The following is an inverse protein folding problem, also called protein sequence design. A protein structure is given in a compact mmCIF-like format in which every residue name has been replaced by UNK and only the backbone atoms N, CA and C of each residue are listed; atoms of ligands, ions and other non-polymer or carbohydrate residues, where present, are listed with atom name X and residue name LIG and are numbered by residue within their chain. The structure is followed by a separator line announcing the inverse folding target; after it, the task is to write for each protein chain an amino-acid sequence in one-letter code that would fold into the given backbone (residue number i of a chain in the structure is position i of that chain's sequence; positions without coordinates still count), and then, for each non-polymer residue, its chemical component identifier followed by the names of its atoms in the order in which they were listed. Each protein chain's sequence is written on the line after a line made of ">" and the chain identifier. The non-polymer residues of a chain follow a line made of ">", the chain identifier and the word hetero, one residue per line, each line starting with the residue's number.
data_IF_305318273441
#
_entry.id   IF_305318273441
#
_cell.length_a   1.000
_cell.length_b   1.000
_cell.length_c   1.000
_cell.angle_alpha   90.00
_cell.angle_beta   90.00
_cell.angle_gamma   90.00
#
_symmetry.space_group_name_H-M   'P 1'
#
loop_
_entity.id
_entity.type
_entity.pdbx_description
1 polymer ?
#
# COMPACT_ATOMS: atom_id res chain seq x y z
N UNK A 1 14.07 11.96 -15.85
CA UNK A 1 12.27 12.12 -15.78
C UNK A 1 11.48 11.73 -16.85
N UNK A 2 10.65 11.04 -16.11
CA UNK A 2 9.83 9.88 -16.32
C UNK A 2 8.75 10.28 -16.06
N UNK A 3 7.70 10.53 -16.62
CA UNK A 3 6.02 9.94 -16.40
C UNK A 3 5.65 8.71 -16.85
N UNK A 4 4.89 8.20 -16.24
CA UNK A 4 3.91 6.36 -16.31
C UNK A 4 2.82 6.78 -17.03
N UNK A 5 2.38 6.61 -17.69
CA UNK A 5 1.06 7.02 -18.08
C UNK A 5 0.10 5.20 -18.43
N UNK A 6 -0.88 5.08 -17.52
CA UNK A 6 -1.62 3.86 -18.05
C UNK A 6 -2.80 4.21 -17.81
N UNK A 7 -3.47 3.20 -19.27
CA UNK A 7 -4.77 3.62 -19.87
C UNK A 7 -5.13 2.32 -19.96
N UNK A 8 -5.80 1.60 -19.36
CA UNK A 8 -6.92 0.44 -19.22
C UNK A 8 -7.97 0.13 -19.43
N UNK A 9 -9.11 -0.18 -19.95
CA UNK A 9 -10.28 -0.90 -20.10
C UNK A 9 -10.81 -1.90 -19.88
N UNK A 10 -11.42 -2.09 -18.15
CA UNK A 10 -12.13 -3.71 -18.75
C UNK A 10 -13.70 -3.50 -17.38
N UNK A 11 -14.09 -4.57 -18.02
CA UNK A 11 -15.18 -4.53 -17.45
C UNK A 11 -15.18 -5.31 -15.70
N UNK A 12 -15.39 -4.77 -14.66
CA UNK A 12 -15.88 -5.12 -13.46
C UNK A 12 -16.68 -4.78 -12.17
N UNK A 13 -17.28 -5.76 -12.41
CA UNK A 13 -18.80 -5.59 -10.99
C UNK A 13 -18.49 -4.66 -9.63
N UNK A 14 -18.70 -3.54 -10.13
CA UNK A 14 -18.24 -2.73 -8.38
C UNK A 14 -19.51 -2.55 -7.54
N UNK A 15 -18.38 -3.09 -5.70
CA UNK A 15 -19.46 -2.64 -4.59
C UNK A 15 -18.43 -2.32 -3.93
N UNK A 16 -18.79 -1.38 -2.75
CA UNK A 16 -18.08 -0.64 -1.95
C UNK A 16 -18.48 -1.18 -0.59
N UNK A 17 -17.36 -1.18 0.17
CA UNK A 17 -18.16 -1.10 1.91
C UNK A 17 -17.45 0.46 2.20
N UNK A 18 -18.66 0.97 3.75
CA UNK A 18 -17.88 2.30 4.18
C UNK A 18 -16.73 1.85 5.33
N UNK A 19 -15.95 2.48 5.37
CA UNK A 19 -15.05 2.44 6.28
C UNK A 19 -14.00 3.45 5.71
N UNK A 20 -13.86 4.02 7.20
CA UNK A 20 -12.87 5.27 7.14
C UNK A 20 -11.50 5.15 7.16
N UNK A 21 -10.77 4.48 5.90
CA UNK A 21 -9.36 4.38 6.04
C UNK A 21 -8.67 5.53 5.08
N UNK A 22 -7.20 5.75 6.45
CA UNK A 22 -6.58 7.06 6.07
C UNK A 22 -4.99 6.52 5.74
N UNK A 23 -5.13 7.21 4.40
CA UNK A 23 -4.33 7.44 3.38
C UNK A 23 -3.44 6.02 2.98
N UNK A 24 -4.10 5.50 1.73
CA UNK A 24 -3.79 5.03 0.21
C UNK A 24 -4.51 5.70 -0.76
N UNK A 25 -4.25 6.70 -1.87
CA UNK A 25 -5.12 7.16 -2.50
C UNK A 25 -5.96 5.57 -3.08
N UNK A 26 -6.85 5.11 -2.82
CA UNK A 26 -7.87 4.46 -3.96
C UNK A 26 -8.81 5.36 -4.39
N UNK A 27 -9.49 4.92 -6.18
CA UNK A 27 -10.10 6.10 -7.02
C UNK A 27 -11.52 5.89 -5.82
N UNK A 28 -12.30 7.46 -6.09
CA UNK A 28 -13.76 7.74 -5.26
C UNK A 28 -14.53 6.64 -5.95
N UNK A 29 -15.55 6.49 -5.25
CA UNK A 29 -16.76 5.47 -5.49
C UNK A 29 -18.02 6.28 -5.88
N UNK A 30 -19.39 5.89 -6.70
CA UNK A 30 -20.10 6.26 -6.70
C UNK A 30 -21.54 5.78 -5.96
N UNK A 31 -22.42 6.63 -6.27
CA UNK A 31 -23.86 6.47 -5.15
C UNK A 31 -24.58 5.12 -5.58
N UNK A 32 -25.03 4.24 -4.11
CA UNK A 32 -25.00 2.93 -4.19
C UNK A 32 -26.75 2.73 -4.50
N UNK A 33 -26.85 1.28 -4.97
CA UNK A 33 -28.19 0.24 -4.53
C UNK A 33 -27.32 -0.67 -3.46
N UNK A 34 -28.35 -1.36 -3.03
CA UNK A 34 -28.20 -2.26 -1.90
C UNK A 34 -27.22 -3.83 -1.84
N UNK A 35 -26.20 -4.17 -1.59
CA UNK A 35 -25.58 -5.50 -1.55
C UNK A 35 -26.01 -6.58 -0.82
N UNK A 36 -26.09 -7.71 -1.17
CA UNK A 36 -26.36 -9.09 -1.00
C UNK A 36 -25.11 -9.76 -0.94
N UNK A 37 -23.64 -9.41 -1.05
CA UNK A 37 -22.86 -10.11 -1.16
C UNK A 37 -21.61 -9.89 -0.04
N UNK A 38 -20.61 -10.73 0.83
CA UNK A 38 -20.10 -10.08 2.04
C UNK A 38 -18.95 -9.33 1.50
N UNK A 39 -18.82 -7.85 1.62
CA UNK A 39 -18.34 -7.21 1.38
C UNK A 39 -16.49 -7.10 1.30
N UNK A 40 -15.76 -6.89 0.68
CA UNK A 40 -14.11 -6.84 0.87
C UNK A 40 -13.91 -6.46 1.89
N UNK A 41 -12.56 -6.66 2.81
CA UNK A 41 -12.19 -5.97 3.81
C UNK A 41 -11.26 -4.99 3.13
N UNK A 42 -11.36 -3.30 4.26
CA UNK A 42 -10.62 -2.47 3.99
C UNK A 42 -9.16 -2.15 3.35
N UNK A 43 -8.58 -2.92 3.99
CA UNK A 43 -7.35 -3.47 3.85
C UNK A 43 -7.31 -4.61 4.04
N UNK A 44 -5.80 -5.31 3.13
CA UNK A 44 -5.06 -3.77 2.50
C UNK A 44 -6.13 -3.19 1.15
N UNK A 45 -5.34 -2.20 0.95
CA UNK A 45 -5.72 -1.16 -0.57
C UNK A 45 -5.70 -2.18 -1.64
N UNK A 46 -6.59 -2.48 -2.56
CA UNK A 46 -6.50 -3.32 -4.06
C UNK A 46 -7.10 -2.47 -5.07
N UNK A 47 -5.53 -2.33 -6.29
CA UNK A 47 -6.10 -1.60 -7.45
C UNK A 47 -5.92 -3.08 -8.30
N UNK A 48 -5.51 -4.49 -8.28
CA UNK A 48 -5.11 -5.09 -8.86
C UNK A 48 -6.73 -6.19 -9.40
N UNK A 49 -6.39 -7.15 -10.29
CA UNK A 49 -7.42 -8.15 -10.44
C UNK A 49 -7.19 -9.30 -9.73
N UNK A 50 -6.54 -9.30 -8.96
CA UNK A 50 -6.49 -10.65 -7.84
C UNK A 50 -7.55 -9.83 -6.62
N UNK A 51 -7.99 -10.56 -6.00
CA UNK A 51 -9.08 -10.99 -4.69
C UNK A 51 -8.23 -11.29 -3.75
N UNK A 52 -8.29 -11.29 -2.54
CA UNK A 52 -8.60 -12.28 -1.07
C UNK A 52 -9.47 -13.04 -1.35
N UNK A 53 -9.51 -13.93 -0.66
CA UNK A 53 -10.60 -15.21 -0.12
C UNK A 53 -11.60 -14.16 0.44
N UNK A 54 -12.53 -14.77 0.86
CA UNK A 54 -13.85 -14.21 1.60
C UNK A 54 -13.88 -13.94 3.01
N UNK A 55 -13.73 -12.87 3.67
CA UNK A 55 -13.68 -13.02 4.58
C UNK A 55 -14.48 -13.46 5.70
N UNK A 56 -13.82 -14.07 6.76
CA UNK A 56 -14.85 -14.50 7.89
C UNK A 56 -14.64 -13.61 8.87
N UNK A 57 -15.48 -13.42 9.74
CA UNK A 57 -15.85 -12.61 10.72
C UNK A 57 -15.69 -13.51 12.03
N UNK A 58 -15.69 -12.88 13.42
CA UNK A 58 -15.91 -13.83 14.71
C UNK A 58 -15.76 -12.49 15.33
N UNK A 59 -16.75 -13.34 16.49
CA UNK A 59 -16.59 -12.20 18.01
C UNK A 59 -15.45 -12.78 18.63
N UNK A 60 -14.76 -11.70 19.08
CA UNK A 60 -13.28 -12.01 19.79
C UNK A 60 -13.36 -11.34 21.37
N UNK A 61 -14.70 -11.12 21.69
CA UNK A 61 -15.00 -11.09 23.50
C UNK A 61 -14.54 -9.29 23.21
N UNK A 62 -13.89 -8.66 24.06
CA UNK A 62 -13.63 -7.37 24.57
C UNK A 62 -13.48 -6.85 23.37
N UNK A 63 -12.61 -7.09 22.32
CA UNK A 63 -12.27 -7.15 21.18
C UNK A 63 -13.24 -6.88 19.83
N UNK A 64 -14.46 -6.88 20.15
CA UNK A 64 -15.66 -7.06 19.63
C UNK A 64 -15.75 -7.72 18.06
N UNK A 65 -16.09 -7.37 17.05
CA UNK A 65 -15.83 -8.26 16.08
C UNK A 65 -15.00 -7.99 15.09
N UNK A 66 -13.82 -9.09 14.73
CA UNK A 66 -13.02 -9.45 13.84
C UNK A 66 -13.00 -9.96 12.77
N UNK A 67 -12.91 -10.05 11.46
CA UNK A 67 -12.51 -9.94 10.15
C UNK A 67 -10.85 -10.37 9.94
N UNK A 68 -10.95 -12.00 9.39
CA UNK A 68 -9.83 -13.07 8.95
C UNK A 68 -10.46 -13.11 7.52
N UNK A 69 -9.15 -12.81 6.89
CA UNK A 69 -8.47 -13.12 5.18
C UNK A 69 -7.46 -13.55 4.53
N UNK A 70 -7.27 -13.91 3.67
CA UNK A 70 -5.78 -14.10 3.22
C UNK A 70 -5.70 -14.08 1.59
N UNK A 71 -4.79 -14.32 1.45
CA UNK A 71 -4.46 -14.96 -0.11
C UNK A 71 -3.22 -15.88 -0.40
N UNK A 72 -3.59 -16.41 -1.38
CA UNK A 72 -2.50 -16.99 -2.07
C UNK A 72 -2.40 -17.40 -3.64
N UNK A 73 -0.59 -16.64 -4.00
CA UNK A 73 -0.57 -16.41 -5.53
C UNK A 73 0.58 -16.50 -6.03
N UNK A 74 0.99 -17.29 -6.93
CA UNK A 74 2.50 -17.66 -7.41
C UNK A 74 2.33 -16.86 -8.52
N UNK A 75 4.00 -16.85 -9.63
CA UNK A 75 4.20 -16.01 -10.30
C UNK A 75 5.72 -17.00 -11.11
N UNK A 76 5.12 -16.54 -12.36
CA UNK A 76 6.86 -17.11 -13.41
C UNK A 76 6.55 -15.99 -14.25
N UNK A 77 8.16 -16.02 -14.77
CA UNK A 77 8.49 -14.56 -15.10
C UNK A 77 9.89 -15.00 -16.32
N UNK A 78 9.84 -15.01 -17.58
CA UNK A 78 10.75 -15.35 -18.56
C UNK A 78 11.03 -13.49 -19.09
N UNK A 79 12.16 -13.76 -19.00
CA UNK A 79 12.85 -12.51 -19.70
C UNK A 79 13.92 -12.13 -20.89
N UNK A 80 13.97 -11.92 -21.79
CA UNK A 80 15.02 -12.26 -22.54
C UNK A 80 16.57 -11.15 -22.36
N UNK A 81 15.89 -10.08 -21.78
CA UNK A 81 17.14 -9.13 -21.18
C UNK A 81 16.57 -8.43 -19.71
N UNK A 82 17.19 -9.59 -19.02
CA UNK A 82 17.40 -9.38 -17.79
C UNK A 82 18.68 -9.09 -17.20
N UNK A 83 18.58 -8.36 -15.89
CA UNK A 83 19.59 -6.85 -15.21
C UNK A 83 20.99 -8.58 -14.86
N UNK A 84 21.73 -7.86 -15.33
CA UNK A 84 22.86 -8.69 -14.96
C UNK A 84 23.29 -9.48 -13.51
N UNK A 85 23.63 -10.51 -13.59
CA UNK A 85 23.41 -11.29 -12.16
C UNK A 85 22.30 -12.09 -12.09
N UNK A 86 21.30 -11.73 -12.75
CA UNK A 86 19.90 -12.45 -12.65
C UNK A 86 19.89 -13.69 -13.38
N UNK A 87 18.75 -14.38 -13.20
CA UNK A 87 18.51 -15.53 -14.40
C UNK A 87 17.23 -15.23 -15.49
N UNK A 88 16.84 -15.89 -16.47
CA UNK A 88 16.21 -15.64 -17.68
C UNK A 88 14.72 -15.75 -17.18
N UNK A 89 14.45 -16.45 -16.47
CA UNK A 89 13.49 -17.61 -15.90
C UNK A 89 13.48 -17.39 -14.42
N UNK A 90 12.10 -17.18 -13.59
CA UNK A 90 11.93 -17.15 -11.97
C UNK A 90 10.19 -18.05 -12.19
N UNK A 91 10.33 -18.72 -10.99
CA UNK A 91 9.04 -19.18 -10.48
C UNK A 91 9.26 -18.85 -8.97
N UNK A 92 7.82 -18.73 -8.30
CA UNK A 92 7.94 -18.21 -6.66
C UNK A 92 6.77 -18.39 -6.45
N UNK A 93 6.70 -18.80 -4.94
CA UNK A 93 5.32 -18.10 -4.93
C UNK A 93 5.57 -16.64 -4.36
N UNK A 94 4.52 -15.87 -4.88
CA UNK A 94 5.16 -14.34 -4.94
C UNK A 94 3.71 -13.59 -3.14
N UNK A 95 2.75 -14.22 -3.11
CA UNK A 95 2.15 -14.37 -1.92
C UNK A 95 1.76 -15.29 -1.34
N UNK A 96 1.99 -15.34 0.49
CA UNK A 96 0.85 -16.61 1.01
C UNK A 96 0.57 -15.82 2.61
N UNK A 97 -0.29 -14.97 2.52
CA UNK A 97 -0.19 -13.73 3.18
C UNK A 97 -2.07 -14.15 3.65
N UNK A 98 -1.49 -13.79 5.35
CA UNK A 98 -3.08 -13.56 6.07
C UNK A 98 -3.23 -12.10 6.76
N UNK A 99 -4.19 -11.88 6.63
CA UNK A 99 -4.86 -10.44 7.28
C UNK A 99 -5.68 -10.51 8.13
N UNK A 100 -5.32 -9.56 9.65
CA UNK A 100 -6.26 -9.99 10.58
C UNK A 100 -6.69 -9.16 10.83
N UNK A 101 -8.14 -8.27 11.32
CA UNK A 101 -8.58 -6.71 11.41
C UNK A 101 -9.86 -6.78 11.80
N UNK A 102 -9.83 -5.12 12.55
CA UNK A 102 -11.12 -4.80 13.49
C UNK A 102 -11.24 -3.42 13.20
N UNK A 103 -11.93 -2.85 12.30
CA UNK A 103 -12.70 -2.09 11.01
C UNK A 103 -13.92 -1.13 11.84
N UNK A 104 -14.41 -1.70 13.22
CA UNK A 104 -15.52 -0.55 13.49
C UNK A 104 -15.06 0.22 15.37
N UNK A 105 -15.40 0.98 15.58
CA UNK A 105 -15.15 1.32 17.02
C UNK A 105 -13.97 2.29 16.82
N UNK A 106 -14.08 3.15 18.02
CA UNK A 106 -12.95 3.89 18.13
C UNK A 106 -11.27 3.40 18.48
N UNK A 107 -11.38 2.06 19.00
CA UNK A 107 -10.09 1.07 18.68
C UNK A 107 -10.19 0.11 17.60
N UNK A 108 -9.36 0.07 16.92
CA UNK A 108 -8.99 -0.49 15.83
C UNK A 108 -7.83 -1.09 15.42
N UNK A 109 -7.64 -2.10 14.50
CA UNK A 109 -6.51 -2.41 14.48
C UNK A 109 -6.60 -3.37 13.25
N UNK A 110 -4.74 -3.60 12.48
CA UNK A 110 -5.01 -4.48 11.27
C UNK A 110 -3.41 -4.95 11.52
N UNK A 111 -3.44 -6.58 11.13
CA UNK A 111 -2.25 -7.59 11.13
C UNK A 111 -2.41 -7.90 9.94
N UNK A 112 -0.59 -8.27 9.48
CA UNK A 112 -0.33 -8.92 7.95
C UNK A 112 0.41 -9.62 8.31
N UNK A 113 0.38 -10.73 7.90
CA UNK A 113 1.45 -11.54 8.05
C UNK A 113 1.39 -12.83 6.64
N UNK A 114 3.02 -13.68 6.68
CA UNK A 114 3.14 -14.29 5.49
C UNK A 114 4.57 -14.42 5.09
N UNK A 115 4.50 -14.81 3.81
CA UNK A 115 5.42 -15.06 3.11
C UNK A 115 5.08 -14.35 1.52
N UNK A 116 6.03 -13.84 0.87
CA UNK A 116 5.89 -12.66 0.06
C UNK A 116 7.39 -12.34 -0.67
N UNK A 117 6.77 -11.75 -2.08
CA UNK A 117 8.17 -11.37 -2.94
C UNK A 117 7.93 -10.25 -3.37
N UNK A 118 9.08 -9.29 -3.53
CA UNK A 118 8.87 -7.63 -3.99
C UNK A 118 9.91 -7.68 -5.45
N UNK A 119 8.73 -7.86 -6.87
CA UNK A 119 9.21 -7.47 -7.90
C UNK A 119 9.27 -6.97 -8.53
N UNK A 120 10.15 -6.11 -9.07
CA UNK A 120 10.35 -4.82 -9.29
C UNK A 120 11.27 -4.28 -11.20
N UNK A 121 10.86 -3.54 -11.90
CA UNK A 121 11.67 -3.47 -12.86
C UNK A 121 12.91 -2.58 -12.67
N UNK A 122 13.72 -3.56 -13.14
CA UNK A 122 15.15 -3.05 -13.46
C UNK A 122 15.87 -3.23 -12.08
N UNK A 123 15.58 -4.15 -11.29
CA UNK A 123 16.54 -4.71 -10.41
C UNK A 123 16.44 -6.52 -10.37
N UNK A 124 17.53 -7.29 -9.88
CA UNK A 124 17.14 -8.54 -9.87
C UNK A 124 16.17 -9.05 -9.24
N UNK A 125 15.18 -10.12 -9.50
CA UNK A 125 14.18 -10.95 -8.83
C UNK A 125 15.13 -11.25 -7.63
N UNK A 126 14.11 -11.35 -6.25
CA UNK A 126 14.52 -11.87 -5.18
C UNK A 126 13.66 -12.86 -4.83
N UNK A 127 13.74 -14.08 -5.01
CA UNK A 127 12.84 -14.86 -4.36
C UNK A 127 12.17 -14.71 -2.76
N UNK A 128 11.07 -15.10 -2.38
CA UNK A 128 10.72 -15.16 -1.05
C UNK A 128 11.68 -15.98 -0.36
N UNK A 129 12.02 -16.57 -0.18
CA UNK A 129 12.85 -17.03 1.05
C UNK A 129 14.39 -15.77 1.48
N UNK A 130 14.16 -15.15 0.47
CA UNK A 130 15.38 -14.21 0.47
C UNK A 130 14.66 -12.97 1.28
N UNK A 131 13.47 -12.74 0.57
CA UNK A 131 12.85 -11.59 0.52
C UNK A 131 12.39 -11.21 2.11
N UNK A 132 12.01 -12.34 2.77
CA UNK A 132 11.91 -12.31 3.91
C UNK A 132 12.93 -11.74 4.87
N UNK A 133 13.99 -12.54 5.17
CA UNK A 133 15.23 -11.70 6.26
C UNK A 133 15.90 -10.44 5.04
N UNK A 134 15.91 -10.00 4.44
CA UNK A 134 16.08 -8.69 3.64
C UNK A 134 15.18 -7.41 3.64
N UNK A 135 13.97 -7.65 3.85
CA UNK A 135 12.99 -6.60 4.12
C UNK A 135 12.37 -6.81 5.40
N UNK A 136 10.84 -6.47 5.15
CA UNK A 136 9.88 -6.48 6.55
C UNK A 136 9.83 -7.76 7.14
N UNK A 137 10.22 -9.01 7.14
CA UNK A 137 10.16 -10.47 7.81
C UNK A 137 8.76 -10.92 7.65
N UNK A 138 8.09 -11.94 8.37
CA UNK A 138 7.04 -12.44 8.10
C UNK A 138 6.01 -11.75 8.62
N UNK A 139 6.19 -10.80 9.59
CA UNK A 139 5.40 -9.96 9.75
C UNK A 139 5.31 -8.02 9.43
N UNK A 140 5.00 -7.84 8.14
CA UNK A 140 5.61 -6.67 7.24
C UNK A 140 4.52 -5.69 7.95
N UNK A 141 2.98 -5.84 7.78
CA UNK A 141 2.32 -4.79 8.50
C UNK A 141 1.69 -4.65 9.47
N UNK A 142 1.43 -4.10 10.67
CA UNK A 142 0.58 -4.58 11.58
C UNK A 142 0.42 -2.91 12.17
N UNK A 143 -0.59 -2.38 12.74
CA UNK A 143 -0.67 -1.07 13.48
C UNK A 143 -2.05 -1.39 14.36
N UNK A 144 -2.43 -0.27 15.52
CA UNK A 144 -3.60 0.30 15.90
C UNK A 144 -3.81 1.37 15.54
N UNK A 145 -5.39 1.38 15.29
CA UNK A 145 -5.68 2.86 14.96
C UNK A 145 -6.82 3.40 16.01
N UNK A 146 -7.02 4.28 16.40
CA UNK A 146 -7.72 5.14 17.28
C UNK A 146 -8.35 6.19 16.27
N UNK A 147 -9.75 6.34 16.83
CA UNK A 147 -10.67 6.79 15.45
C UNK A 147 -11.33 7.75 16.53
N UNK A 148 -11.79 8.99 15.90
CA UNK A 148 -12.73 10.31 16.51
C UNK A 148 -13.36 10.95 15.24
N UNK A 149 -14.61 10.52 14.96
CA UNK A 149 -14.92 10.79 13.37
C UNK A 149 -13.70 10.84 12.67
N UNK A 150 -13.26 11.88 11.61
CA UNK A 150 -12.73 11.93 10.40
C UNK A 150 -11.40 11.45 10.90
N UNK A 151 -10.99 12.36 12.64
CA UNK A 151 -9.41 11.86 12.57
C UNK A 151 -9.07 10.92 13.50
N UNK A 152 -8.22 10.55 13.14
CA UNK A 152 -7.52 8.70 13.41
C UNK A 152 -6.00 9.64 13.90
N UNK A 153 -5.33 8.79 14.51
CA UNK A 153 -3.88 8.27 14.99
C UNK A 153 -3.62 6.46 14.63
N UNK A 154 -2.82 6.57 13.78
CA UNK A 154 -2.29 5.13 13.39
C UNK A 154 -0.69 5.09 14.38
N UNK A 155 -0.24 3.84 14.67
CA UNK A 155 1.21 3.42 15.12
C UNK A 155 1.17 1.99 15.07
N UNK A 156 2.27 1.65 14.27
CA UNK A 156 2.70 0.41 14.10
C UNK A 156 3.66 0.24 13.35
N UNK A 157 3.92 -0.61 12.39
CA UNK A 157 4.66 -1.07 11.24
C UNK A 157 3.32 -0.66 10.08
N UNK A 158 3.32 0.37 8.96
CA UNK A 158 2.43 1.21 8.56
C UNK A 158 3.01 1.03 6.90
N UNK A 159 1.76 0.66 5.98
CA UNK A 159 2.29 0.96 4.76
C UNK A 159 2.42 2.69 4.49
N UNK A 160 3.29 3.11 3.64
CA UNK A 160 3.62 4.06 2.99
C UNK A 160 2.46 5.08 2.54
N UNK A 161 3.08 5.79 3.18
CA UNK A 161 1.97 7.25 2.39
C UNK A 161 2.06 7.44 1.10
N UNK A 162 3.13 7.12 0.68
CA UNK A 162 3.73 7.82 -0.89
C UNK A 162 3.79 6.39 -1.70
N UNK A 163 3.85 6.93 -3.43
CA UNK A 163 3.98 6.24 -4.56
C UNK A 163 2.30 5.51 -4.94
N UNK A 164 2.30 6.23 -6.62
CA UNK A 164 1.10 5.19 -7.27
C UNK A 164 1.41 3.39 -7.21
N UNK A 165 1.90 3.05 -6.81
CA UNK A 165 2.20 1.41 -6.45
C UNK A 165 2.17 0.89 -5.25
N UNK A 166 1.03 -0.06 -4.61
CA UNK A 166 1.73 -1.03 -3.48
C UNK A 166 2.33 -1.71 -3.68
N UNK A 167 2.97 -2.09 -1.98
CA UNK A 167 3.93 -2.89 -1.80
C UNK A 167 3.48 -4.31 -2.08
N UNK A 168 2.45 -5.13 -2.23
CA UNK A 168 2.39 -6.24 -2.13
C UNK A 168 1.67 -6.71 -3.83
N UNK A 169 2.33 -7.74 -4.88
CA UNK A 169 2.11 -7.81 -6.47
C UNK A 169 0.55 -8.15 -6.38
N UNK A 170 -0.26 -8.58 -5.56
CA UNK A 170 -1.83 -9.02 -5.46
C UNK A 170 -2.73 -7.45 -5.33
N UNK A 171 -1.77 -6.48 -4.55
CA UNK A 171 -2.68 -5.38 -4.23
C UNK A 171 -2.86 -3.95 -5.77
N UNK A 172 -1.52 -5.11 -6.74
CA UNK A 172 -1.53 -4.12 -8.24
C UNK A 172 -1.64 -4.98 -9.30
N UNK A 173 -1.87 -3.85 -10.02
CA UNK A 173 -2.64 -4.32 -11.80
C UNK A 173 -1.56 -5.35 -12.33
N UNK A 174 -0.05 -4.55 -11.97
CA UNK A 174 0.92 -5.64 -12.40
C UNK A 174 1.37 -6.21 -11.56
N UNK A 175 2.46 -7.42 -11.76
CA UNK A 175 2.74 -8.58 -11.17
C UNK A 175 4.16 -7.63 -10.25
N UNK A 176 4.67 -6.95 -11.38
CA UNK A 176 6.37 -5.81 -11.53
C UNK A 176 5.65 -4.76 -11.06
N UNK A 177 6.59 -3.83 -10.29
CA UNK A 177 5.90 -2.79 -10.09
C UNK A 177 7.24 -1.51 -10.66
N UNK A 178 6.74 -0.39 -10.60
CA UNK A 178 7.48 0.66 -12.05
C UNK A 178 9.28 0.62 -11.36
N UNK A 179 9.87 1.19 -12.46
CA UNK A 179 10.73 1.64 -11.94
C UNK A 179 11.10 2.67 -11.05
N UNK A 180 10.41 3.42 -11.17
CA UNK A 180 10.34 4.81 -10.01
C UNK A 180 10.08 3.85 -8.13
N UNK A 181 9.27 2.78 -8.17
CA UNK A 181 8.94 1.99 -6.85
C UNK A 181 9.99 2.12 -6.21
N UNK A 182 11.43 1.27 -6.60
CA UNK A 182 12.01 1.04 -5.67
C UNK A 182 13.09 2.44 -5.18
N UNK A 183 12.25 3.43 -5.71
CA UNK A 183 13.27 5.20 -4.79
C UNK A 183 12.43 5.62 -3.89
N UNK A 184 11.15 4.58 -3.62
CA UNK A 184 10.09 5.21 -2.68
C UNK A 184 10.68 4.16 -1.40
N UNK A 185 10.04 4.49 -0.10
CA UNK A 185 9.76 3.21 1.05
C UNK A 185 8.48 2.99 1.08
N UNK A 186 8.63 1.49 1.37
CA UNK A 186 7.27 0.48 1.22
C UNK A 186 6.41 0.38 2.65
N UNK A 187 7.15 0.12 3.63
CA UNK A 187 6.65 -0.10 4.97
C UNK A 187 7.99 0.94 5.90
N UNK A 188 7.10 1.65 6.58
CA UNK A 188 7.92 2.35 8.06
C UNK A 188 6.54 2.23 9.12
N UNK A 189 8.23 1.95 10.40
CA UNK A 189 7.43 2.03 11.69
C UNK A 189 7.12 3.59 12.02
N UNK A 190 6.41 3.33 12.85
CA UNK A 190 6.10 4.76 13.18
C UNK A 190 4.67 4.93 13.92
N UNK A 191 4.55 6.52 13.59
CA UNK A 191 2.78 7.35 14.11
C UNK A 191 1.98 7.94 12.61
N UNK A 192 1.38 7.55 12.45
CA UNK A 192 0.43 8.75 11.64
C UNK A 192 -0.68 9.11 12.70
N UNK A 193 -0.78 10.39 11.74
CA UNK A 193 -2.36 11.37 12.48
C UNK A 193 -2.86 11.67 11.15
N UNK A 194 -4.22 11.24 10.72
CA UNK A 194 -4.72 11.74 9.71
C UNK A 194 -6.12 12.60 10.16
N UNK A 195 -6.81 13.67 9.10
CA UNK A 195 -8.19 14.12 9.17
C UNK A 195 -8.57 14.18 7.80
N UNK A 196 -9.75 14.56 8.06
CA UNK A 196 -10.32 14.42 6.92
C UNK A 196 -11.51 16.11 6.88
N UNK A 197 -11.04 16.96 6.19
CA UNK A 197 -12.11 18.38 6.32
C UNK A 197 -12.60 18.63 4.98
N UNK A 198 -13.90 18.23 5.01
CA UNK A 198 -14.79 18.55 3.64
C UNK A 198 -14.31 17.49 3.10
N UNK A 199 -13.70 17.39 1.45
CA UNK A 199 -12.94 17.12 0.90
C UNK A 199 -11.78 16.80 0.85
N UNK A 200 -11.42 17.65 1.71
CA UNK A 200 -8.82 17.56 1.58
C UNK A 200 -9.43 16.61 2.99
N UNK A 201 -8.46 15.76 1.98
CA UNK A 201 -8.04 14.26 3.27
C UNK A 201 -6.09 14.99 3.76
N UNK A 202 -5.87 14.97 4.45
CA UNK A 202 -4.63 15.32 5.21
C UNK A 202 -4.00 14.48 5.89
N UNK A 203 -2.96 13.32 6.01
CA UNK A 203 -1.68 12.57 6.39
C UNK A 203 -0.57 13.08 7.03
N UNK A 204 -0.46 12.78 7.96
CA UNK A 204 0.77 13.08 8.51
C UNK A 204 1.79 12.12 9.02
N UNK A 205 3.05 11.61 8.84
CA UNK A 205 3.84 10.55 9.47
C UNK A 205 5.17 11.17 9.85
N UNK A 206 5.68 10.26 11.00
CA UNK A 206 6.73 10.78 11.77
C UNK A 206 7.22 9.22 11.92
N UNK A 207 8.29 8.67 11.63
CA UNK A 207 8.10 6.94 11.05
C UNK A 207 10.09 6.63 10.99
N UNK A 208 10.76 5.83 10.53
CA UNK A 208 12.03 5.47 10.41
C UNK A 208 12.38 5.72 8.52
N UNK A 209 11.42 5.90 7.75
CA UNK A 209 11.41 5.99 6.61
C UNK A 209 11.49 4.95 5.91
N UNK A 210 12.99 4.33 5.35
CA UNK A 210 13.49 2.82 4.52
C UNK A 210 13.57 2.10 5.68
N UNK A 211 12.82 1.59 6.48
CA UNK A 211 12.78 0.70 7.54
C UNK A 211 13.93 1.07 8.66
N UNK A 212 14.38 2.20 8.68
CA UNK A 212 16.03 2.05 9.33
C UNK A 212 15.85 1.64 10.79
N UNK A 213 15.34 1.58 10.89
CA UNK A 213 14.79 1.88 12.44
C UNK A 213 15.12 3.27 13.53
N UNK A 214 15.75 4.16 12.39
CA UNK A 214 15.78 5.52 12.57
C UNK A 214 14.66 6.43 12.91
N UNK A 215 13.94 6.48 13.67
CA UNK A 215 12.80 7.55 13.36
C UNK A 215 13.27 9.02 12.76
N UNK A 216 13.49 9.01 12.24
CA UNK A 216 14.19 10.54 11.50
C UNK A 216 13.47 11.16 10.21
N UNK A 217 12.47 10.37 9.82
CA UNK A 217 11.11 10.68 8.41
C UNK A 217 9.55 11.41 9.04
N UNK A 218 10.15 12.49 7.96
CA UNK A 218 8.32 13.21 7.90
C UNK A 218 7.95 12.55 6.62
N UNK A 219 6.94 12.28 6.62
CA UNK A 219 6.04 11.91 5.79
C UNK A 219 4.43 12.78 5.41
N UNK A 220 4.45 13.35 4.52
CA UNK A 220 2.75 13.85 4.50
C UNK A 220 1.62 13.90 3.04
N UNK A 221 1.11 13.74 3.01
CA UNK A 221 -0.10 13.97 2.14
C UNK A 221 -1.48 14.90 2.02
N UNK A 222 -1.58 15.45 1.26
CA UNK A 222 -2.80 16.14 1.07
C UNK A 222 -3.62 16.19 -0.04
N UNK A 223 -4.89 15.11 -0.17
CA UNK A 223 -5.33 14.60 -1.29
C UNK A 223 -6.74 15.16 -1.41
N UNK A 224 -7.44 15.63 -2.57
CA UNK A 224 -8.35 16.25 -3.13
C UNK A 224 -9.29 15.97 -4.13
N UNK A 225 -10.94 15.33 -3.55
CA UNK A 225 -11.34 14.98 -4.90
C UNK A 225 -12.18 16.09 -5.44
N UNK A 226 -11.68 16.64 -6.79
CA UNK A 226 -12.44 17.92 -7.38
C UNK A 226 -14.09 17.28 -7.93
N UNK A 227 -14.52 15.77 -7.79
CA UNK A 227 -15.67 15.30 -8.21
C UNK A 227 -15.24 14.06 -7.90
N UNK A 228 -16.51 13.63 -8.28
CA UNK A 228 -16.45 11.83 -8.08
C UNK A 228 -15.87 11.13 -8.88
N UNK A 229 -14.84 11.61 -10.03
CA UNK A 229 -14.32 11.11 -10.82
C UNK A 229 -13.12 11.36 -11.09
N UNK A 230 -12.86 12.42 -10.06
CA UNK A 230 -11.09 13.69 -10.83
C UNK A 230 -10.59 13.38 -9.01
N UNK A 231 -9.34 12.80 -8.59
CA UNK A 231 -8.60 13.46 -7.27
C UNK A 231 -7.20 13.86 -7.92
N UNK A 232 -6.89 14.71 -6.97
CA UNK A 232 -5.55 15.13 -6.96
C UNK A 232 -4.80 14.82 -5.49
N UNK A 233 -3.56 14.36 -5.49
CA UNK A 233 -3.05 13.74 -4.30
C UNK A 233 -1.62 14.65 -4.52
N UNK A 234 -1.65 15.08 -3.60
CA UNK A 234 0.33 15.61 -3.37
C UNK A 234 1.01 15.05 -1.84
N UNK A 235 1.90 14.35 -2.28
CA UNK A 235 2.60 13.57 -1.25
C UNK A 235 3.78 13.81 -1.26
N UNK A 236 4.37 14.42 -0.01
CA UNK A 236 6.12 15.18 0.25
C UNK A 236 7.03 14.60 1.50
N UNK A 237 7.94 13.80 1.55
CA UNK A 237 8.68 13.47 2.65
C UNK A 237 10.50 13.38 2.83
N UNK A 238 10.73 13.32 3.66
CA UNK A 238 12.28 13.50 3.74
C UNK A 238 12.84 12.62 4.99
N UNK A 239 14.21 13.13 5.00
CA UNK A 239 14.76 12.68 6.47
C UNK A 239 15.13 13.77 6.89
N UNK A 240 14.49 14.30 8.28
CA UNK A 240 15.10 15.47 8.93
C UNK A 240 16.21 15.42 9.47
N UNK A 241 16.65 14.47 9.33
CA UNK A 241 18.23 14.43 10.33
C UNK A 241 19.29 13.88 9.72
N UNK A 242 19.99 12.93 9.43
CA UNK A 242 21.00 12.16 9.47
C UNK A 242 20.95 10.85 10.19
N UNK A 243 21.42 9.88 8.95
CA UNK A 243 21.52 8.26 9.66
C UNK A 243 22.51 7.27 8.77
N UNK A 244 23.19 6.50 9.40
CA UNK A 244 24.18 5.73 9.20
C UNK A 244 23.60 4.20 8.58
N UNK A 245 22.45 4.44 8.75
CA UNK A 245 21.58 3.18 8.44
C UNK A 245 21.93 2.31 7.30
N UNK A 246 21.92 1.03 6.65
CA UNK A 246 22.21 0.72 5.72
C UNK A 246 21.97 -0.71 5.56
N UNK A 247 20.95 -1.07 4.06
CA UNK A 247 20.66 -2.72 4.37
C UNK A 247 19.92 -3.00 3.27
N UNK A 248 20.08 -3.81 2.40
CA UNK A 248 18.34 -4.35 1.31
C UNK A 248 17.28 -2.78 1.15
N UNK A 249 16.69 -3.56 2.75
CA UNK A 249 15.30 -2.73 2.93
C UNK A 249 15.63 -1.39 3.31
N UNK A 250 16.94 -0.20 3.37
CA UNK A 250 17.49 0.67 3.71
C UNK A 250 18.24 1.04 3.21
N UNK A 251 17.80 1.77 1.65
CA UNK A 251 19.25 2.11 0.62
C UNK A 251 20.38 3.76 1.17
N UNK A 252 20.82 3.66 1.27
CA UNK A 252 21.76 4.53 2.35
C UNK A 252 21.32 6.15 1.72
N UNK A 253 20.83 6.24 0.27
CA UNK A 253 21.33 7.70 0.11
C UNK A 253 19.55 8.04 0.01
N UNK A 254 18.99 7.13 -0.86
CA UNK A 254 17.40 7.43 -0.70
C UNK A 254 16.98 7.60 0.79
N UNK A 255 17.57 6.70 1.96
CA UNK A 255 17.00 6.92 3.18
C UNK A 255 17.71 8.80 3.97
N UNK A 256 18.53 9.16 3.35
CA UNK A 256 18.85 10.30 3.77
C UNK A 256 18.42 11.33 2.71
N UNK A 257 17.40 11.02 1.67
CA UNK A 257 17.06 12.16 0.83
C UNK A 257 15.52 12.67 0.98
N UNK A 258 15.14 13.02 0.54
CA UNK A 258 13.34 13.44 0.17
C UNK A 258 13.48 13.41 -1.19
N UNK A 259 11.54 13.07 -1.13
CA UNK A 259 10.94 12.58 -2.24
C UNK A 259 9.39 12.90 -2.35
N UNK A 260 8.78 13.45 -3.49
CA UNK A 260 7.45 13.87 -3.90
C UNK A 260 7.14 13.52 -5.26
N UNK A 261 5.61 13.57 -4.73
CA UNK A 261 4.83 13.00 -5.62
C UNK A 261 3.57 13.98 -5.46
N UNK A 262 3.30 13.79 -7.48
CA UNK A 262 1.71 14.85 -7.81
C UNK A 262 1.30 13.25 -8.12
N UNK A 263 0.14 12.92 -7.48
CA UNK A 263 -0.58 11.95 -8.02
C UNK A 263 -2.31 13.07 -8.57
N UNK A 264 -2.62 11.74 -10.00
CA UNK A 264 -3.92 12.30 -10.45
C UNK A 264 -4.79 10.85 -10.68
N UNK A 265 -5.81 10.99 -10.04
CA UNK A 265 -6.38 9.73 -10.36
C UNK A 265 -7.90 10.19 -11.19
N UNK A 266 -8.15 9.68 -12.07
CA UNK A 266 -9.75 9.78 -13.33
C UNK A 266 -9.85 8.45 -12.99
N UNK A 267 -11.24 8.31 -12.63
CA UNK A 267 -12.09 7.08 -12.37
C UNK A 267 -13.43 7.05 -13.27
N UNK A 268 -13.61 5.97 -14.16
CA UNK A 268 -14.92 6.26 -14.97
C UNK A 268 -15.73 4.71 -14.99
N UNK A 269 -16.21 4.66 -14.75
CA UNK A 269 -16.97 3.45 -14.82
C UNK A 269 -16.05 2.13 -14.92
N UNK A 270 -15.81 1.86 -15.97
CA UNK A 270 -14.61 0.50 -16.28
C UNK A 270 -12.88 1.25 -16.22
N UNK A 271 -12.37 2.41 -16.27
CA UNK A 271 -11.78 2.96 -16.88
C UNK A 271 -10.84 3.65 -15.67
N UNK A 272 -9.59 3.70 -15.41
CA UNK A 272 -8.71 4.24 -14.35
C UNK A 272 -7.70 4.48 -14.70
N UNK A 273 -7.36 6.41 -14.69
CA UNK A 273 -6.08 6.76 -15.08
C UNK A 273 -5.23 7.25 -14.35
N UNK A 274 -3.97 7.32 -14.04
CA UNK A 274 -3.29 7.34 -12.73
C UNK A 274 -1.88 7.83 -12.97
N UNK A 275 -1.78 9.07 -13.61
CA UNK A 275 -0.54 9.61 -14.33
C UNK A 275 0.03 10.29 -12.89
N UNK A 276 1.27 9.76 -12.58
CA UNK A 276 2.05 10.34 -11.58
C UNK A 276 3.15 11.30 -11.67
N UNK A 277 3.56 11.68 -11.13
CA UNK A 277 5.10 12.95 -11.40
C UNK A 277 5.97 12.66 -9.86
N UNK A 278 7.12 12.10 -10.43
CA UNK A 278 8.36 11.75 -8.97
C UNK A 278 9.24 11.86 -9.07
#
# INVERSE_FOLDING_TARGET
>A
MIGVLSTVGQRAYAQAPSGDSSAQTAPAQAPAAAPTDPQPLPNPSMAGPLQTAVPHTFSAGPFGKVAITGILSGMGMVQNNWVPGDKSTHWDVSNAQIFVQKTSGWFQFYLQGGAYNLPDLGVPFTKTTDTLPDFYGPFPQGYLKLVKGNFNVEVGALPTLIGGEYTFSFENMNIERGILWNQENAVNRGIQVSDTFKKLSLSVSWNDGFYSNVYNWILGTASYPFNSSNTLAFVGGGNAGRTTSSSIATPFLQNNGSIYNILYTYSHESWVIEPYYQ
#
